data_IF_553599859345
#
_entry.id   IF_553599859345
#
_cell.length_a   1.000
_cell.length_b   1.000
_cell.length_c   1.000
_cell.angle_alpha   90.00
_cell.angle_beta   90.00
_cell.angle_gamma   90.00
#
_symmetry.space_group_name_H-M   'P 1'
#
loop_
_entity.id
_entity.type
_entity.pdbx_description
1 polymer ?
#
# COMPACT_ATOMS: atom_id res chain seq x y z
N UNK A 1 -30.65 7.12 -25.77
CA UNK A 1 -29.08 7.53 -26.45
C UNK A 1 -28.46 6.39 -25.64
N UNK A 2 -28.51 4.99 -26.24
CA UNK A 2 -27.63 4.34 -25.33
C UNK A 2 -26.62 4.31 -25.55
N UNK A 3 -25.44 4.71 -24.70
CA UNK A 3 -23.52 4.26 -24.91
C UNK A 3 -23.24 3.29 -24.76
N UNK A 4 -22.60 2.97 -25.73
CA UNK A 4 -22.09 1.91 -26.20
C UNK A 4 -20.92 1.45 -25.06
N UNK A 5 -21.09 1.03 -24.11
CA UNK A 5 -20.03 0.61 -23.27
C UNK A 5 -19.15 0.04 -23.79
N UNK A 6 -17.59 0.32 -24.29
CA UNK A 6 -16.22 -0.26 -24.77
C UNK A 6 -15.84 -1.01 -24.00
N UNK A 7 -16.40 -2.30 -24.60
CA UNK A 7 -16.01 -3.72 -23.17
C UNK A 7 -14.25 -4.36 -23.70
N UNK A 8 -13.81 -3.95 -23.10
CA UNK A 8 -12.28 -4.38 -22.97
C UNK A 8 -12.79 -5.96 -23.10
N UNK A 9 -11.29 -6.29 -24.02
CA UNK A 9 -10.82 -7.76 -24.08
C UNK A 9 -10.56 -8.83 -22.37
N UNK A 10 -11.45 -9.78 -22.03
CA UNK A 10 -10.88 -10.34 -20.47
C UNK A 10 -9.78 -10.78 -20.64
N UNK A 11 -8.61 -10.90 -21.17
CA UNK A 11 -7.08 -10.90 -21.29
C UNK A 11 -6.82 -9.47 -20.40
N UNK A 12 -6.80 -8.04 -20.99
CA UNK A 12 -6.50 -6.93 -20.73
C UNK A 12 -7.05 -6.64 -19.15
N UNK A 13 -8.43 -7.31 -19.04
CA UNK A 13 -8.63 -7.26 -17.30
C UNK A 13 -7.17 -7.52 -16.19
N UNK A 14 -7.23 -8.75 -16.35
CA UNK A 14 -5.92 -9.36 -15.83
C UNK A 14 -4.66 -8.07 -15.42
N UNK A 15 -4.19 -7.69 -16.71
CA UNK A 15 -2.76 -6.50 -17.02
C UNK A 15 -3.68 -5.00 -16.36
N UNK A 16 -4.94 -4.62 -16.23
CA UNK A 16 -5.62 -3.55 -15.29
C UNK A 16 -5.75 -3.88 -13.87
N UNK A 17 -5.92 -5.03 -13.25
CA UNK A 17 -5.72 -5.57 -12.11
C UNK A 17 -3.97 -5.49 -11.75
N UNK A 18 -2.76 -6.37 -11.85
CA UNK A 18 -2.30 -5.56 -12.01
C UNK A 18 -1.53 -4.62 -11.88
N UNK A 19 -1.72 -3.97 -12.72
CA UNK A 19 -1.29 -2.36 -12.54
C UNK A 19 -2.47 -1.79 -11.67
N UNK A 20 -3.18 -2.02 -11.33
CA UNK A 20 -3.90 -1.36 -9.58
C UNK A 20 -3.04 -2.48 -8.63
N UNK A 21 -2.65 -3.46 -8.52
CA UNK A 21 -1.75 -3.98 -7.32
C UNK A 21 -0.38 -3.22 -7.20
N UNK A 22 -0.11 -3.31 -8.25
CA UNK A 22 2.00 -2.77 -8.58
C UNK A 22 1.51 -1.03 -8.01
N UNK A 23 0.40 -0.35 -8.14
CA UNK A 23 -0.03 1.40 -7.85
C UNK A 23 -0.26 0.97 -6.43
N UNK A 24 -1.13 0.26 -5.48
CA UNK A 24 -1.41 -0.13 -4.40
C UNK A 24 -0.06 -0.41 -3.51
N UNK A 25 0.60 -1.07 -4.13
CA UNK A 25 1.82 -1.60 -3.85
C UNK A 25 3.06 0.12 -3.36
N UNK A 26 2.87 0.59 -4.24
CA UNK A 26 3.44 1.81 -4.25
C UNK A 26 2.88 3.01 -3.15
N UNK A 27 1.87 3.24 -2.98
CA UNK A 27 1.07 3.96 -2.16
C UNK A 27 1.33 3.08 -1.23
N UNK A 28 1.36 2.06 -0.60
CA UNK A 28 1.61 1.79 0.53
C UNK A 28 2.99 1.38 1.06
N UNK A 29 3.43 1.58 0.29
CA UNK A 29 5.57 1.59 0.44
C UNK A 29 5.48 3.05 0.76
N UNK A 30 5.45 4.30 0.33
CA UNK A 30 4.86 5.77 0.42
C UNK A 30 4.25 6.11 1.87
N UNK A 31 2.97 5.46 2.27
CA UNK A 31 2.53 5.61 3.67
C UNK A 31 3.41 4.71 4.58
N UNK A 32 4.13 3.92 4.68
CA UNK A 32 5.09 2.98 5.42
C UNK A 32 6.69 3.79 5.56
N UNK A 33 6.44 5.06 4.43
CA UNK A 33 8.00 5.79 4.79
C UNK A 33 7.45 6.81 5.80
N UNK A 34 6.18 7.33 5.44
CA UNK A 34 5.41 8.49 6.21
C UNK A 34 5.47 7.94 7.56
N UNK A 35 5.07 7.14 7.71
CA UNK A 35 4.89 6.63 9.40
C UNK A 35 5.80 6.24 10.15
N UNK A 36 6.86 5.95 9.13
CA UNK A 36 8.25 5.87 9.87
C UNK A 36 8.63 7.65 10.34
N UNK A 37 8.49 7.98 9.61
CA UNK A 37 9.15 9.34 9.23
C UNK A 37 8.25 10.36 10.70
N UNK A 38 6.84 9.40 11.13
CA UNK A 38 6.20 10.24 12.53
C UNK A 38 6.62 9.45 13.25
N UNK A 39 6.93 8.86 13.62
CA UNK A 39 7.47 7.86 14.66
C UNK A 39 9.08 8.21 14.69
N UNK A 40 9.59 8.21 14.20
CA UNK A 40 10.94 9.11 14.16
C UNK A 40 10.40 10.49 15.16
N UNK A 41 10.25 11.02 14.13
CA UNK A 41 9.71 13.17 15.00
C UNK A 41 9.06 12.54 16.21
N UNK A 42 7.95 11.65 16.69
CA UNK A 42 7.68 11.35 17.99
C UNK A 42 8.74 10.78 18.61
N UNK A 43 10.02 10.12 18.54
CA UNK A 43 10.82 9.67 19.52
C UNK A 43 12.10 10.74 20.01
N UNK A 44 12.01 11.85 19.05
CA UNK A 44 13.18 12.99 19.12
C UNK A 44 11.64 13.83 19.74
N UNK A 45 10.55 13.18 20.81
CA UNK A 45 9.55 14.13 21.11
C UNK A 45 8.82 15.63 20.51
N UNK A 46 9.00 15.65 18.73
CA UNK A 46 9.29 16.52 18.05
C UNK A 46 7.20 16.01 17.83
N UNK A 47 6.51 16.71 18.25
CA UNK A 47 5.08 16.66 17.83
C UNK A 47 4.53 17.36 17.11
N UNK A 48 3.54 16.70 16.38
CA UNK A 48 2.38 17.56 15.30
C UNK A 48 1.00 17.08 15.29
N UNK A 49 0.61 18.31 14.39
CA UNK A 49 -1.07 17.82 14.45
C UNK A 49 -1.49 16.48 13.62
N UNK A 50 -0.81 16.13 13.19
CA UNK A 50 -1.06 14.68 12.37
C UNK A 50 -0.23 13.35 13.89
N UNK A 51 0.00 13.72 14.45
CA UNK A 51 0.12 12.70 15.48
C UNK A 51 -1.29 12.99 15.98
N UNK A 52 -2.28 11.90 15.88
CA UNK A 52 -3.13 11.49 16.61
C UNK A 52 -3.31 10.79 18.04
N UNK A 53 -2.26 9.63 18.02
CA UNK A 53 -2.61 8.02 18.63
C UNK A 53 -1.01 8.14 19.28
N UNK A 54 -1.13 7.10 20.14
CA UNK A 54 -0.04 6.67 20.91
C UNK A 54 1.18 6.13 20.09
N UNK A 55 2.32 6.47 20.75
CA UNK A 55 3.57 6.18 20.47
C UNK A 55 3.42 4.23 19.80
N UNK A 56 2.63 3.64 20.87
CA UNK A 56 2.46 2.19 20.90
C UNK A 56 1.23 1.60 19.70
N UNK A 57 0.41 2.48 19.38
CA UNK A 57 -0.70 1.61 18.40
C UNK A 57 -0.25 2.50 16.82
N UNK A 58 0.99 3.48 16.62
CA UNK A 58 1.58 3.86 15.84
C UNK A 58 2.64 2.12 15.45
N UNK A 59 3.44 1.88 16.16
CA UNK A 59 3.82 0.93 15.98
C UNK A 59 2.98 -0.16 15.33
N UNK A 60 2.20 -0.44 16.02
CA UNK A 60 1.23 -1.48 15.72
C UNK A 60 0.76 -1.54 14.31
N UNK A 61 0.42 -0.33 13.94
CA UNK A 61 -0.43 -0.13 12.72
C UNK A 61 0.84 0.16 11.59
N UNK A 62 2.42 0.65 12.36
CA UNK A 62 3.38 0.04 10.57
C UNK A 62 3.88 -1.25 10.49
N UNK A 63 3.17 -2.24 11.64
CA UNK A 63 3.93 -3.31 11.87
C UNK A 63 2.95 -4.05 10.81
N UNK A 64 1.04 -4.13 10.67
CA UNK A 64 0.44 -4.18 10.26
C UNK A 64 0.80 -3.64 8.80
N UNK A 65 1.02 -2.58 8.32
CA UNK A 65 1.31 -2.56 7.03
C UNK A 65 2.48 -2.89 5.87
N UNK A 66 3.21 -3.29 7.00
CA UNK A 66 4.66 -3.98 6.76
C UNK A 66 4.46 -5.61 6.48
N UNK A 67 3.54 -6.14 7.09
CA UNK A 67 3.03 -7.67 6.88
C UNK A 67 2.25 -7.67 5.47
N UNK A 68 1.36 -6.43 5.24
CA UNK A 68 0.43 -6.53 3.71
C UNK A 68 1.55 -6.48 2.81
N UNK A 69 2.43 -5.46 3.01
CA UNK A 69 3.01 -5.34 2.08
C UNK A 69 4.19 -6.21 1.53
N UNK A 70 4.70 -7.36 2.33
CA UNK A 70 5.59 -8.57 2.26
C UNK A 70 4.29 -9.69 1.98
N UNK A 71 3.39 -9.54 2.27
CA UNK A 71 2.09 -10.82 1.69
C UNK A 71 2.39 -10.21 -0.18
N UNK A 72 2.01 -9.32 -0.58
CA UNK A 72 1.58 -8.35 -2.10
C UNK A 72 3.07 -9.20 -2.60
N UNK A 73 3.92 -8.87 -1.99
CA UNK A 73 5.47 -9.19 -2.81
C UNK A 73 5.67 -10.45 -2.96
N UNK A 74 5.15 -11.45 -2.02
CA UNK A 74 5.24 -12.85 -1.66
C UNK A 74 4.43 -13.51 -2.70
N UNK A 75 3.21 -12.51 -3.32
CA UNK A 75 2.20 -13.39 -3.98
C UNK A 75 2.71 -13.06 -5.81
N UNK A 76 3.22 -11.78 -5.69
CA UNK A 76 4.47 -11.52 -7.09
C UNK A 76 5.24 -12.52 -7.35
N UNK A 77 6.18 -12.61 -6.53
CA UNK A 77 7.54 -13.67 -7.14
C UNK A 77 6.68 -14.98 -7.33
N UNK A 78 5.65 -15.39 -6.77
CA UNK A 78 5.20 -17.06 -6.94
C UNK A 78 4.60 -17.12 -8.21
N UNK A 79 4.41 -15.98 -8.67
CA UNK A 79 3.87 -15.62 -10.51
C UNK A 79 4.76 -15.55 -11.22
N UNK A 80 5.87 -15.34 -11.34
CA UNK A 80 7.15 -15.10 -12.04
C UNK A 80 7.91 -16.26 -12.94
N UNK A 81 7.20 -17.69 -12.80
CA UNK A 81 7.96 -17.81 -13.46
C UNK A 81 6.75 -19.36 -14.35
N UNK A 82 6.59 -18.61 -15.48
CA UNK A 82 6.26 -19.27 -17.22
C UNK A 82 6.76 -18.83 -18.38
#
# INVERSE_FOLDING_TARGET
MDELVEQFPEADWVDQDLLTRDLAGSLLAEEIAAERGRLDRLSRGEGGDDIVMSKADMERRLAAMIAVRDNVGQNTSGRRTF
#
